data_IF_551913354931
#
_entry.id   IF_551913354931
#
_cell.length_a   1.000
_cell.length_b   1.000
_cell.length_c   1.000
_cell.angle_alpha   90.00
_cell.angle_beta   90.00
_cell.angle_gamma   90.00
#
_symmetry.space_group_name_H-M   'P 1'
#
loop_
_entity.id
_entity.type
_entity.pdbx_description
1 polymer ?
#
# COMPACT_ATOMS: atom_id res chain seq x y z
N UNK A 1 14.66 -0.26 24.24
CA UNK A 1 14.40 0.41 23.42
C UNK A 1 13.04 -0.26 22.24
N UNK A 2 11.68 0.59 22.50
CA UNK A 2 11.01 0.77 21.41
C UNK A 2 10.25 -0.05 20.80
N UNK A 3 10.21 -1.59 21.43
CA UNK A 3 8.98 -2.84 20.75
C UNK A 3 7.56 -1.58 20.43
N UNK A 4 7.21 -0.91 20.99
CA UNK A 4 5.34 0.06 21.28
C UNK A 4 5.84 0.58 19.99
N UNK A 5 6.92 1.45 19.72
CA UNK A 5 7.45 1.95 18.34
C UNK A 5 6.89 1.61 17.11
N UNK A 6 8.00 0.71 17.46
CA UNK A 6 8.16 0.08 16.13
C UNK A 6 6.76 -0.92 15.84
N UNK A 7 5.64 -0.93 16.69
CA UNK A 7 4.48 -1.69 16.42
C UNK A 7 3.85 -0.85 15.77
N UNK A 8 3.95 0.63 16.65
CA UNK A 8 3.18 1.51 16.22
C UNK A 8 3.03 2.03 14.87
N UNK A 9 5.01 1.81 14.28
CA UNK A 9 5.39 2.71 13.10
C UNK A 9 4.75 1.26 11.96
N UNK A 10 4.35 -0.11 12.50
CA UNK A 10 3.97 -1.32 11.78
C UNK A 10 2.34 -0.80 11.44
N UNK A 11 1.93 -0.38 12.58
CA UNK A 11 0.52 -0.49 12.42
C UNK A 11 0.18 1.06 11.41
N UNK A 12 0.83 2.04 11.68
CA UNK A 12 0.55 3.05 10.51
C UNK A 12 0.76 3.01 9.24
N UNK A 13 1.71 1.80 9.02
CA UNK A 13 2.45 1.40 7.16
C UNK A 13 0.69 0.76 6.95
N UNK A 14 0.54 -0.46 7.92
CA UNK A 14 -0.77 -1.24 7.63
C UNK A 14 -1.70 -0.22 7.08
N UNK A 15 -2.09 0.04 7.96
CA UNK A 15 -3.52 1.53 7.87
C UNK A 15 -3.56 2.34 6.95
N UNK A 16 -2.41 2.75 6.55
CA UNK A 16 -1.93 3.52 5.01
C UNK A 16 -1.95 2.43 3.65
N UNK A 17 -1.31 1.60 4.01
CA UNK A 17 -1.68 0.17 2.90
C UNK A 17 -2.97 -0.08 2.33
N UNK A 18 -3.41 -0.12 3.57
CA UNK A 18 -5.02 -0.34 3.51
C UNK A 18 -6.08 0.45 2.68
N UNK A 19 -6.22 2.06 2.91
CA UNK A 19 -6.39 2.85 2.43
C UNK A 19 -5.73 3.09 1.33
N UNK A 20 -4.74 2.06 0.80
CA UNK A 20 -4.34 2.83 -0.71
C UNK A 20 -4.89 1.38 -1.18
N UNK A 21 -5.03 0.48 -0.96
CA UNK A 21 -5.59 -0.69 -1.58
C UNK A 21 -7.17 -0.50 -1.68
N UNK A 22 -8.01 0.44 -0.91
CA UNK A 22 -9.10 0.48 -1.43
C UNK A 22 -9.57 1.52 -2.71
N UNK A 23 -8.36 2.95 -2.74
CA UNK A 23 -8.10 3.43 -3.94
C UNK A 23 -8.36 2.81 -4.89
N UNK A 24 -6.92 1.80 -5.12
CA UNK A 24 -6.85 0.84 -5.77
C UNK A 24 -8.28 0.25 -6.32
N UNK A 25 -8.85 -0.21 -5.68
CA UNK A 25 -9.88 -1.35 -5.79
C UNK A 25 -11.26 -0.68 -6.49
N UNK A 26 -11.26 0.91 -6.26
CA UNK A 26 -11.79 1.78 -6.48
C UNK A 26 -11.57 2.22 -8.22
N UNK A 27 -10.48 2.26 -8.54
CA UNK A 27 -10.11 2.88 -9.60
C UNK A 27 -9.53 1.55 -10.48
N UNK A 28 -9.48 0.22 -9.95
CA UNK A 28 -9.87 -0.86 -11.32
C UNK A 28 -11.24 -0.77 -11.42
N UNK A 29 -12.23 -0.33 -10.22
CA UNK A 29 -13.61 -0.42 -11.05
C UNK A 29 -13.88 0.45 -12.24
N UNK A 30 -14.17 1.74 -11.45
CA UNK A 30 -13.55 2.37 -12.79
C UNK A 30 -13.15 2.17 -14.29
N UNK A 31 -11.60 1.37 -13.74
CA UNK A 31 -11.29 1.04 -15.35
C UNK A 31 -12.20 0.05 -16.07
N UNK A 32 -12.61 -0.68 -15.47
CA UNK A 32 -13.27 -1.75 -15.51
C UNK A 32 -14.52 -1.48 -16.20
N UNK A 33 -15.14 -0.56 -16.29
CA UNK A 33 -16.74 -0.07 -16.04
C UNK A 33 -16.95 0.28 -17.95
N UNK A 34 -17.95 0.41 -17.90
CA UNK A 34 -18.47 1.10 -19.44
C UNK A 34 -17.61 2.18 -20.00
N UNK A 35 -16.37 2.83 -20.34
CA UNK A 35 -15.93 3.72 -20.53
C UNK A 35 -14.38 3.48 -20.79
N UNK A 36 -14.09 4.26 -21.98
CA UNK A 36 -12.62 3.71 -21.78
C UNK A 36 -11.77 4.72 -21.17
N UNK A 37 -10.64 4.42 -20.29
CA UNK A 37 -10.50 5.02 -19.19
C UNK A 37 -9.29 5.93 -19.93
N UNK A 38 -9.51 7.16 -19.17
CA UNK A 38 -8.58 8.35 -19.68
C UNK A 38 -6.91 7.95 -19.79
N UNK A 39 -5.94 8.63 -20.00
CA UNK A 39 -4.84 8.62 -19.68
C UNK A 39 -4.12 9.08 -18.61
N UNK A 40 -4.66 9.91 -17.48
CA UNK A 40 -4.57 10.51 -16.67
C UNK A 40 -5.18 8.93 -15.53
N UNK A 41 -6.02 8.54 -15.67
CA UNK A 41 -6.64 7.17 -14.53
C UNK A 41 -5.45 5.99 -14.98
N UNK A 42 -5.02 6.04 -16.46
CA UNK A 42 -4.55 4.69 -16.15
C UNK A 42 -2.96 5.19 -15.67
N UNK A 43 -2.84 6.43 -15.79
CA UNK A 43 -1.45 6.60 -14.68
C UNK A 43 -1.35 6.80 -13.39
N UNK A 44 -2.58 7.27 -12.96
CA UNK A 44 -2.92 6.99 -11.55
C UNK A 44 -2.96 5.60 -10.70
N UNK A 45 -3.69 4.72 -11.88
CA UNK A 45 -3.35 3.33 -11.30
C UNK A 45 -2.16 2.78 -11.01
N UNK A 46 -1.26 3.23 -12.21
CA UNK A 46 0.07 2.40 -12.38
C UNK A 46 0.91 3.59 -11.30
N UNK A 47 0.86 3.95 -10.19
CA UNK A 47 1.12 5.19 -10.04
C UNK A 47 1.14 4.31 -8.38
N UNK A 48 -0.58 4.14 -8.45
CA UNK A 48 -1.19 3.81 -6.82
C UNK A 48 -0.67 2.08 -6.58
N UNK A 49 -0.46 1.55 -8.37
CA UNK A 49 0.37 -0.11 -7.78
C UNK A 49 1.76 0.29 -7.51
N UNK A 50 2.43 1.17 -7.42
CA UNK A 50 3.97 1.22 -6.72
C UNK A 50 3.62 1.68 -5.62
N UNK A 51 3.11 2.88 -5.03
CA UNK A 51 2.56 2.97 -3.97
C UNK A 51 2.25 1.51 -3.06
N UNK A 52 1.57 0.69 -3.90
CA UNK A 52 1.10 -0.11 -2.36
C UNK A 52 2.05 -1.33 -2.34
N UNK A 53 2.48 -1.77 -3.20
CA UNK A 53 3.58 -2.83 -4.01
C UNK A 53 4.70 -2.50 -2.86
N UNK A 54 5.06 -0.83 -2.78
CA UNK A 54 6.41 -0.61 -1.68
C UNK A 54 5.79 -0.27 -0.42
N UNK A 55 4.50 -0.17 -0.14
CA UNK A 55 3.98 0.06 1.34
C UNK A 55 4.36 -1.58 1.85
N UNK A 56 3.77 -2.71 0.78
CA UNK A 56 3.89 -4.32 1.19
C UNK A 56 5.35 -4.60 1.57
N UNK A 57 6.44 -3.81 0.84
CA UNK A 57 8.14 -4.42 1.31
C UNK A 57 8.33 -3.97 2.04
N UNK A 58 7.67 -2.75 2.55
CA UNK A 58 8.43 -1.71 3.98
C UNK A 58 7.81 -2.62 5.04
N UNK A 59 6.68 -3.41 5.16
CA UNK A 59 6.09 -3.92 5.91
C UNK A 59 6.88 -5.33 6.00
N UNK A 60 7.26 -5.87 4.73
CA UNK A 60 7.98 -7.26 5.10
C UNK A 60 9.22 -7.12 5.30
N UNK A 61 10.51 -5.80 5.31
CA UNK A 61 11.41 -5.19 5.74
C UNK A 61 11.09 -5.36 6.81
N UNK A 62 10.28 -4.46 7.39
CA UNK A 62 9.92 -4.61 9.06
C UNK A 62 9.93 -5.60 9.79
N UNK A 63 8.87 -6.17 9.40
CA UNK A 63 8.66 -8.07 10.49
C UNK A 63 10.22 -8.96 10.35
N UNK A 64 11.07 -8.37 8.83
CA UNK A 64 11.93 -9.28 8.83
C UNK A 64 12.91 -8.75 9.50
N UNK A 65 13.22 -7.40 9.90
CA UNK A 65 14.03 -6.33 10.84
C UNK A 65 13.58 -6.82 12.27
N UNK A 66 12.62 -7.03 12.93
CA UNK A 66 11.92 -7.16 14.36
C UNK A 66 12.01 -8.27 14.34
N UNK A 67 11.63 -9.48 13.93
CA UNK A 67 11.42 -10.79 14.04
C UNK A 67 12.81 -11.49 14.02
N UNK A 68 13.95 -11.02 13.54
CA UNK A 68 15.07 -11.27 13.71
C UNK A 68 16.17 -10.95 14.77
N UNK A 69 15.30 -10.19 15.92
CA UNK A 69 15.75 -9.49 17.33
C UNK A 69 15.21 -10.34 18.70
N UNK A 70 14.65 -11.30 18.00
CA UNK A 70 14.07 -12.52 19.34
C UNK A 70 14.88 -13.94 19.19
#
# INVERSE_FOLDING_TARGET
MNKDLTMIYKEVIAKRLERKKAQLSELERILKGDGEPTSVEKRKFIELKAVVQELENVLDIADSLFDSKE
#
